data_IF_596446625254
#
_entry.id   IF_596446625254
#
_cell.length_a   1.000
_cell.length_b   1.000
_cell.length_c   1.000
_cell.angle_alpha   90.00
_cell.angle_beta   90.00
_cell.angle_gamma   90.00
#
_symmetry.space_group_name_H-M   'P 1'
#
loop_
_entity.id
_entity.type
_entity.pdbx_description
1 polymer ?
#
# COMPACT_ATOMS: atom_id res chain seq x y z
N UNK A 1 -23.82 21.63 -32.19
CA UNK A 1 -22.52 21.47 -31.81
C UNK A 1 -22.97 20.23 -30.58
N UNK A 2 -22.52 19.30 -30.98
CA UNK A 2 -22.01 18.03 -30.02
C UNK A 2 -22.43 17.39 -28.59
N UNK A 3 -23.58 17.49 -28.51
CA UNK A 3 -24.47 16.83 -27.20
C UNK A 3 -24.43 15.33 -26.92
N UNK A 4 -23.74 14.55 -28.22
CA UNK A 4 -23.42 13.10 -28.38
C UNK A 4 -22.02 13.00 -27.90
N UNK A 5 -21.78 12.78 -26.88
CA UNK A 5 -20.35 12.02 -26.22
C UNK A 5 -20.29 10.83 -24.86
N UNK A 6 -21.13 11.80 -24.04
CA UNK A 6 -20.59 12.00 -22.35
C UNK A 6 -21.09 10.35 -21.90
N UNK A 7 -22.42 10.00 -22.18
CA UNK A 7 -22.77 8.54 -21.75
C UNK A 7 -22.01 7.72 -23.00
N UNK A 8 -21.28 7.16 -23.19
CA UNK A 8 -20.90 6.09 -23.75
C UNK A 8 -19.41 5.63 -23.03
N UNK A 9 -18.94 7.09 -22.17
CA UNK A 9 -18.01 6.57 -21.20
C UNK A 9 -18.37 5.85 -20.27
N UNK A 10 -19.41 5.42 -19.61
CA UNK A 10 -20.06 5.34 -18.07
C UNK A 10 -20.39 3.71 -18.43
N UNK A 11 -20.38 3.33 -19.84
CA UNK A 11 -21.72 1.81 -19.50
C UNK A 11 -20.19 1.09 -19.74
N UNK A 12 -18.47 1.38 -19.46
CA UNK A 12 -17.45 0.28 -19.82
C UNK A 12 -17.80 -0.80 -18.65
N UNK A 13 -17.88 -0.28 -17.53
CA UNK A 13 -17.61 -1.38 -16.14
C UNK A 13 -18.86 -2.00 -15.82
N UNK A 14 -19.70 -2.28 -16.54
CA UNK A 14 -20.88 -3.00 -15.80
C UNK A 14 -20.66 -4.46 -16.07
N UNK A 15 -19.07 -5.09 -15.54
CA UNK A 15 -18.44 -6.33 -15.53
C UNK A 15 -19.50 -6.99 -14.83
N UNK A 16 -20.05 -8.25 -15.33
CA UNK A 16 -20.90 -8.99 -14.61
C UNK A 16 -19.84 -10.16 -13.93
N UNK A 17 -19.13 -9.44 -12.86
CA UNK A 17 -17.92 -10.38 -12.22
C UNK A 17 -18.59 -10.84 -10.66
N UNK A 18 -18.31 -11.82 -10.24
CA UNK A 18 -18.72 -12.68 -9.34
C UNK A 18 -17.53 -11.97 -8.42
N UNK A 19 -17.93 -11.53 -7.11
CA UNK A 19 -17.13 -11.09 -6.21
C UNK A 19 -15.66 -12.11 -6.00
N UNK A 20 -14.55 -12.19 -5.63
CA UNK A 20 -13.51 -12.59 -5.16
C UNK A 20 -13.35 -13.62 -3.99
N UNK A 21 -13.63 -14.65 -3.81
CA UNK A 21 -12.94 -15.44 -2.65
C UNK A 21 -11.93 -15.63 -2.20
N UNK A 22 -10.94 -14.79 -2.57
CA UNK A 22 -9.44 -15.30 -1.82
C UNK A 22 -9.65 -13.70 -1.37
N UNK A 23 -8.51 -13.56 -0.23
CA UNK A 23 -8.24 -12.33 0.79
C UNK A 23 -7.98 -11.59 -0.68
N UNK A 24 -8.72 -10.03 -0.32
CA UNK A 24 -8.19 -9.23 -1.44
C UNK A 24 -6.56 -8.96 -0.81
N UNK A 25 -5.61 -8.60 -1.98
CA UNK A 25 -3.98 -8.06 -1.30
C UNK A 25 -4.63 -7.17 -0.86
N UNK A 26 -3.18 -6.90 -0.02
CA UNK A 26 -3.01 -5.62 1.05
C UNK A 26 -2.12 -4.28 0.55
N UNK A 27 -1.44 -4.84 -0.41
CA UNK A 27 -0.16 -4.16 -1.06
C UNK A 27 -0.47 -4.35 -2.47
N UNK A 28 -0.64 -3.59 -3.74
CA UNK A 28 -0.36 -3.80 -4.72
C UNK A 28 1.61 -3.81 -5.18
N UNK A 29 2.27 -3.34 -5.62
CA UNK A 29 3.51 -3.01 -5.89
C UNK A 29 4.53 -2.39 -4.91
N UNK A 30 3.76 -1.06 -4.61
CA UNK A 30 3.89 -0.18 -3.86
C UNK A 30 2.98 0.90 -3.08
N UNK A 31 1.72 0.71 -3.54
CA UNK A 31 0.31 1.38 -3.07
C UNK A 31 -0.11 0.03 -2.37
N UNK A 32 -1.04 1.02 -1.55
CA UNK A 32 -1.58 -0.13 -0.26
C UNK A 32 -3.49 -0.21 -1.36
N UNK A 33 -3.85 -1.33 -1.15
CA UNK A 33 -5.18 -1.65 -1.52
C UNK A 33 -5.76 -1.01 -0.01
N UNK A 34 -7.59 -1.53 -0.15
CA UNK A 34 -8.38 -1.66 0.68
C UNK A 34 -8.30 -2.74 1.48
N UNK A 35 -7.82 -3.76 1.52
CA UNK A 35 -7.29 -5.16 2.15
C UNK A 35 -6.87 -5.35 2.83
N UNK A 36 -6.54 -5.62 3.87
CA UNK A 36 -6.32 -5.57 5.11
C UNK A 36 -5.93 -7.55 5.19
N UNK A 37 -4.55 -7.66 6.11
CA UNK A 37 -4.20 -9.31 6.77
C UNK A 37 -5.79 -9.68 7.12
N UNK A 38 -5.77 -10.65 7.31
CA UNK A 38 -6.96 -11.25 8.24
C UNK A 38 -6.26 -11.88 9.47
N UNK A 39 -7.27 -11.87 10.47
CA UNK A 39 -7.31 -12.41 12.17
C UNK A 39 -5.83 -13.47 12.22
N UNK A 40 -4.90 -12.76 12.81
CA UNK A 40 -3.86 -13.72 13.10
C UNK A 40 -2.90 -13.90 12.01
N UNK A 41 -3.23 -13.59 10.76
CA UNK A 41 -2.07 -14.01 9.83
C UNK A 41 -1.14 -13.07 10.02
N UNK A 42 0.17 -13.03 9.18
CA UNK A 42 1.75 -12.53 9.60
C UNK A 42 2.03 -12.13 8.08
N UNK A 43 2.45 -11.15 7.31
CA UNK A 43 3.13 -10.93 5.76
C UNK A 43 4.98 -10.56 6.35
N UNK A 44 5.88 -11.02 5.94
CA UNK A 44 6.87 -10.72 5.60
C UNK A 44 7.35 -9.89 4.67
N UNK A 45 7.84 -8.65 4.61
CA UNK A 45 8.10 -7.92 2.98
C UNK A 45 9.32 -7.48 3.51
N UNK A 46 10.40 -8.29 2.23
CA UNK A 46 11.91 -7.66 1.80
C UNK A 46 12.08 -6.92 0.85
N UNK A 47 12.42 -5.89 0.94
CA UNK A 47 12.28 -4.52 -0.02
C UNK A 47 14.07 -4.30 -0.35
N UNK A 48 14.55 -5.01 -1.42
CA UNK A 48 16.22 -4.52 -2.42
C UNK A 48 15.96 -2.96 -2.98
N UNK A 49 16.72 -2.32 -2.46
CA UNK A 49 16.85 -0.82 -2.87
C UNK A 49 18.19 -0.30 -3.62
N UNK A 50 18.05 0.82 -3.68
CA UNK A 50 19.53 1.18 -5.05
C UNK A 50 20.60 1.20 -3.60
N UNK A 51 21.76 1.31 -4.08
CA UNK A 51 22.96 1.52 -3.31
C UNK A 51 22.91 -0.08 -2.45
N UNK A 52 22.07 -1.24 -2.51
CA UNK A 52 22.71 -2.09 -1.78
C UNK A 52 21.47 -2.43 -0.48
N UNK A 53 20.50 -1.16 -0.70
CA UNK A 53 19.47 -0.99 0.21
C UNK A 53 18.68 -2.07 0.71
N UNK A 54 17.95 -2.50 1.48
CA UNK A 54 17.49 -3.70 2.20
C UNK A 54 16.27 -3.00 3.41
N UNK A 55 15.08 -2.80 3.30
CA UNK A 55 14.20 -2.96 4.33
C UNK A 55 13.46 -4.12 4.54
N UNK A 56 13.22 -4.67 5.32
CA UNK A 56 12.32 -5.32 5.69
C UNK A 56 11.00 -5.17 6.67
N UNK A 57 10.02 -5.55 6.26
CA UNK A 57 8.62 -5.18 7.19
C UNK A 57 7.85 -6.75 7.52
N UNK A 58 7.29 -6.45 8.88
CA UNK A 58 6.75 -7.64 9.20
C UNK A 58 5.16 -6.75 9.92
N UNK A 59 4.16 -7.59 9.39
CA UNK A 59 2.89 -7.09 9.41
C UNK A 59 1.78 -8.26 10.24
N UNK A 60 0.99 -8.41 11.06
CA UNK A 60 0.06 -8.77 11.97
C UNK A 60 -1.50 -8.10 11.60
N UNK A 61 -2.18 -8.71 11.40
CA UNK A 61 -4.11 -8.87 11.03
C UNK A 61 -3.93 -8.77 12.42
N UNK A 62 -4.03 -7.99 13.29
CA UNK A 62 -4.74 -8.02 14.89
C UNK A 62 -6.38 -8.77 14.71
N UNK A 63 -7.03 -8.07 13.58
CA UNK A 63 -8.62 -8.12 13.37
C UNK A 63 -8.41 -8.68 11.99
N UNK A 64 -9.60 -8.97 11.25
CA UNK A 64 -9.66 -8.87 10.01
C UNK A 64 -9.77 -7.71 9.87
N UNK A 65 -9.84 -6.29 10.25
CA UNK A 65 -9.77 -4.83 10.01
C UNK A 65 -8.99 -4.47 10.19
N UNK A 66 -7.83 -4.64 11.02
CA UNK A 66 -7.18 -3.59 11.75
C UNK A 66 -5.84 -4.84 11.56
N UNK A 67 -4.65 -4.08 10.67
CA UNK A 67 -3.67 -4.83 10.54
C UNK A 67 -2.44 -3.88 11.41
N UNK A 68 -1.48 -4.19 11.83
CA UNK A 68 -0.16 -3.46 12.75
C UNK A 68 0.94 -4.36 11.66
N UNK A 69 2.17 -3.28 11.85
CA UNK A 69 3.00 -3.79 11.35
C UNK A 69 4.16 -2.61 11.57
N UNK A 70 5.77 -3.69 11.31
CA UNK A 70 6.47 -2.75 12.01
C UNK A 70 7.81 -3.09 10.41
N UNK A 71 8.75 -1.87 10.45
CA UNK A 71 9.90 -1.97 9.24
C UNK A 71 10.96 -1.06 9.60
N UNK A 72 12.21 -1.76 9.74
CA UNK A 72 13.31 -1.67 9.75
C UNK A 72 14.12 -1.85 8.93
N UNK A 73 15.31 -1.33 8.64
CA UNK A 73 16.32 -1.16 7.25
C UNK A 73 17.40 -0.44 7.80
N UNK A 74 18.25 -0.26 6.26
CA UNK A 74 19.57 0.16 5.92
C UNK A 74 19.94 0.65 4.32
N UNK A 75 20.46 1.68 4.56
CA UNK A 75 19.64 2.07 2.77
C UNK A 75 21.40 1.95 1.97
N UNK A 76 22.41 1.22 2.79
CA UNK A 76 23.68 0.56 2.19
C UNK A 76 23.77 -0.48 3.01
N UNK A 77 22.72 -2.04 2.68
CA UNK A 77 23.47 -3.46 3.57
C UNK A 77 24.05 -4.18 2.78
N UNK A 78 23.57 -4.05 1.40
CA UNK A 78 24.50 -5.46 -0.03
C UNK A 78 25.52 -3.93 -0.33
N UNK A 79 26.75 -4.24 -0.31
CA UNK A 79 27.36 -3.75 -0.84
C UNK A 79 29.27 -3.69 -0.08
N UNK A 80 30.05 -3.08 -0.82
CA UNK A 80 31.14 -2.67 -0.56
C UNK A 80 31.32 -1.65 0.07
N UNK A 81 30.76 -0.22 0.48
CA UNK A 81 30.69 0.74 0.88
C UNK A 81 30.47 0.59 2.76
N UNK A 82 30.42 1.74 3.37
CA UNK A 82 29.79 1.79 4.77
C UNK A 82 28.70 1.25 4.93
N UNK A 83 28.31 0.95 6.09
CA UNK A 83 26.84 0.20 6.42
C UNK A 83 26.50 1.10 7.14
N UNK A 84 25.04 1.75 6.63
CA UNK A 84 24.39 2.85 7.25
C UNK A 84 22.47 2.47 7.46
N UNK A 85 22.45 2.10 8.92
CA UNK A 85 21.25 2.15 8.86
C UNK A 85 20.43 3.05 9.03
N UNK A 86 18.78 2.81 9.09
CA UNK A 86 17.73 3.86 9.06
C UNK A 86 17.46 4.33 10.71
N UNK A 87 17.50 5.31 11.37
CA UNK A 87 17.86 6.18 12.07
C UNK A 87 16.66 5.54 13.52
N UNK A 88 15.69 4.62 12.62
CA UNK A 88 14.32 4.61 13.94
C UNK A 88 13.66 2.97 12.89
N UNK A 89 13.04 1.78 13.72
CA UNK A 89 11.70 1.44 12.95
C UNK A 89 10.94 2.43 12.69
N UNK A 90 10.08 2.08 11.67
CA UNK A 90 9.24 2.74 11.04
C UNK A 90 7.94 1.43 11.15
N UNK A 91 6.81 2.49 10.90
CA UNK A 91 5.37 1.91 11.86
C UNK A 91 4.45 1.73 10.50
N UNK A 92 3.62 0.84 9.93
CA UNK A 92 2.39 0.54 9.21
C UNK A 92 1.28 0.21 9.79
N UNK A 93 0.31 1.26 9.87
CA UNK A 93 -1.06 0.62 10.57
C UNK A 93 -1.97 0.85 8.87
N UNK A 94 -3.03 -0.31 9.01
CA UNK A 94 -4.36 0.03 8.74
C UNK A 94 -5.55 -0.42 9.12
N UNK A 95 -6.52 0.34 8.46
CA UNK A 95 -7.99 0.04 9.04
C UNK A 95 -8.74 0.12 8.32
N UNK A 96 -9.57 -1.03 7.97
CA UNK A 96 -10.44 -1.62 6.88
C UNK A 96 -11.71 -0.61 7.39
N UNK A 97 -12.20 0.22 6.64
CA UNK A 97 -13.76 0.71 6.89
C UNK A 97 -14.69 0.42 6.43
N UNK A 98 -14.66 -0.25 5.22
CA UNK A 98 -16.31 -0.50 4.34
C UNK A 98 -15.39 -1.97 3.36
N UNK A 99 -15.90 -3.04 3.54
CA UNK A 99 -16.02 -4.30 3.01
C UNK A 99 -16.11 -4.10 1.70
N UNK A 100 -15.09 -4.69 0.84
CA UNK A 100 -15.89 -4.80 -0.51
C UNK A 100 -17.13 -5.52 -0.96
N UNK A 101 -18.28 -5.45 -1.58
CA UNK A 101 -19.63 -6.01 -1.69
C UNK A 101 -19.27 -5.90 -3.39
N UNK A 102 -20.41 -6.35 -3.61
CA UNK A 102 -20.98 -6.63 -5.46
C UNK A 102 -20.85 -4.93 -5.68
N UNK A 103 -21.77 -4.29 -4.65
CA UNK A 103 -22.26 -2.79 -5.12
C UNK A 103 -21.41 -2.00 -5.07
N UNK A 104 -20.45 -2.11 -4.04
CA UNK A 104 -19.66 -0.98 -2.95
C UNK A 104 -17.88 -1.49 -3.12
N UNK A 105 -16.88 -0.35 -3.24
CA UNK A 105 -16.24 -0.62 -2.96
C UNK A 105 -15.50 -0.87 -1.42
N UNK A 106 -14.06 -1.97 -1.84
CA UNK A 106 -13.96 -1.58 -0.10
C UNK A 106 -12.91 -0.30 -0.16
N UNK A 107 -12.99 0.26 1.53
CA UNK A 107 -12.27 1.54 2.07
C UNK A 107 -11.48 1.54 3.25
N UNK A 108 -10.24 1.73 2.66
CA UNK A 108 -9.13 1.83 4.52
C UNK A 108 -8.61 3.43 4.17
N UNK A 109 -8.55 3.13 5.47
CA UNK A 109 -7.37 4.16 6.51
C UNK A 109 -6.34 3.37 6.36
N UNK A 110 -5.06 4.29 6.19
CA UNK A 110 -3.80 3.37 7.07
C UNK A 110 -2.55 4.99 7.30
N UNK A 111 -1.29 4.12 7.76
CA UNK A 111 -0.34 5.59 7.83
C UNK A 111 0.92 3.68 7.36
N UNK A 112 1.73 5.13 7.13
CA UNK A 112 3.15 4.20 6.62
C UNK A 112 4.13 5.18 6.42
N UNK A 113 4.59 4.86 7.54
CA UNK A 113 6.14 5.94 8.18
C UNK A 113 7.58 5.54 7.29
N UNK A 114 7.60 4.47 6.67
CA UNK A 114 8.65 3.73 6.20
C UNK A 114 8.74 4.74 4.67
N UNK A 115 9.87 5.43 4.41
CA UNK A 115 10.58 5.73 3.18
C UNK A 115 11.19 5.04 2.16
N UNK A 116 11.78 5.17 1.36
CA UNK A 116 12.93 4.56 0.31
C UNK A 116 13.87 5.36 0.13
N UNK A 117 15.36 4.61 0.06
CA UNK A 117 16.59 5.37 -0.11
C UNK A 117 17.17 5.52 0.68
N UNK A 118 18.14 6.70 1.25
CA UNK A 118 19.07 7.33 1.68
C UNK A 118 18.32 8.13 2.70
N UNK A 119 19.00 8.05 4.66
CA UNK A 119 17.54 8.94 4.98
C UNK A 119 18.76 10.50 5.46
N UNK A 120 18.07 11.42 5.24
CA UNK A 120 18.63 12.66 5.19
C UNK A 120 18.57 13.38 6.71
N UNK A 121 19.37 12.84 7.67
CA UNK A 121 19.36 13.93 8.38
C UNK A 121 19.84 15.21 9.14
N UNK A 122 20.41 15.72 8.10
CA UNK A 122 21.42 16.78 7.84
C UNK A 122 19.79 18.22 6.62
N UNK A 123 19.14 17.68 6.29
CA UNK A 123 17.78 18.05 5.91
C UNK A 123 16.99 18.45 7.17
N UNK A 124 16.72 19.81 7.32
CA UNK A 124 15.66 20.09 8.81
C UNK A 124 15.04 19.51 8.73
N UNK A 125 13.97 18.65 7.49
CA UNK A 125 13.11 18.27 7.45
C UNK A 125 13.12 16.53 7.66
N UNK A 126 14.27 15.93 7.99
CA UNK A 126 14.51 14.84 8.14
C UNK A 126 13.71 13.47 7.70
N UNK A 127 14.60 13.09 6.72
CA UNK A 127 13.56 12.68 5.52
C UNK A 127 14.85 11.29 4.48
N UNK A 128 13.46 10.57 4.16
CA UNK A 128 14.10 9.68 3.16
C UNK A 128 14.27 9.96 1.58
N UNK A 129 15.21 10.27 0.66
CA UNK A 129 15.03 10.50 -0.56
C UNK A 129 13.99 10.25 -1.45
N UNK A 130 12.79 9.12 -1.21
CA UNK A 130 11.27 9.04 -1.15
C UNK A 130 10.74 8.99 -0.30
N UNK A 131 9.87 9.81 -0.29
CA UNK A 131 8.87 9.76 1.07
C UNK A 131 8.13 8.85 1.34
N UNK A 132 8.38 8.51 2.64
CA UNK A 132 7.08 7.62 2.89
C UNK A 132 5.35 7.72 2.55
N UNK A 133 4.80 7.26 2.33
CA UNK A 133 3.02 7.52 1.98
C UNK A 133 2.53 8.33 3.21
N UNK A 134 2.96 8.17 4.58
CA UNK A 134 2.62 8.87 5.65
C UNK A 134 1.06 8.43 6.20
N UNK A 135 -0.38 9.16 6.79
CA UNK A 135 -1.50 9.08 6.07
C UNK A 135 -1.96 8.70 4.58
N UNK A 136 -2.91 7.85 4.37
CA UNK A 136 -3.25 7.51 3.04
C UNK A 136 -4.57 6.94 3.30
N UNK A 137 -5.46 6.78 2.38
CA UNK A 137 -6.65 6.41 2.31
C UNK A 137 -6.60 5.73 0.82
N UNK A 138 -7.76 4.07 0.93
CA UNK A 138 -7.48 3.56 0.00
C UNK A 138 -9.05 2.83 -0.46
N UNK A 139 -9.06 2.93 -1.70
CA UNK A 139 -9.68 2.27 -1.95
C UNK A 139 -10.07 1.21 -3.25
N UNK A 140 -10.54 0.26 -3.13
CA UNK A 140 -10.75 -0.96 -4.09
C UNK A 140 -11.49 -1.91 -4.37
N UNK A 141 -11.50 -1.96 -5.67
CA UNK A 141 -12.86 -2.97 -6.36
C UNK A 141 -12.47 -4.33 -6.99
N UNK A 142 -12.51 -5.53 -6.48
CA UNK A 142 -11.97 -6.51 -7.94
C UNK A 142 -13.09 -7.49 -8.23
N UNK A 143 -13.21 -7.72 -9.50
CA UNK A 143 -13.67 -8.58 -10.44
C UNK A 143 -13.41 -10.07 -10.78
N UNK A 144 -14.26 -10.94 -10.49
CA UNK A 144 -13.80 -12.44 -11.47
C UNK A 144 -13.90 -12.20 -12.83
N UNK A 145 -13.34 -11.80 -13.74
CA UNK A 145 -13.94 -12.10 -15.14
C UNK A 145 -13.44 -13.34 -15.70
N UNK A 146 -13.80 -13.47 -16.90
CA UNK A 146 -13.26 -14.83 -18.02
C UNK A 146 -11.58 -14.89 -18.14
N UNK A 147 -11.27 -14.19 -18.35
CA UNK A 147 -9.66 -13.48 -18.57
C UNK A 147 -8.58 -13.77 -16.95
N UNK A 148 -9.65 -13.53 -15.40
CA UNK A 148 -8.40 -13.78 -14.17
C UNK A 148 -9.23 -12.78 -13.85
N UNK A 149 -8.43 -12.00 -12.66
CA UNK A 149 -8.62 -11.03 -11.76
C UNK A 149 -8.79 -9.73 -12.14
N UNK A 150 -9.89 -9.23 -12.34
CA UNK A 150 -9.37 -7.38 -12.72
C UNK A 150 -9.79 -6.96 -11.57
N UNK A 151 -8.57 -5.86 -10.97
CA UNK A 151 -8.67 -5.13 -9.82
C UNK A 151 -8.97 -3.40 -10.27
N UNK A 152 -9.66 -2.86 -9.84
CA UNK A 152 -9.54 -0.85 -9.75
C UNK A 152 -9.31 -0.66 -8.62
N UNK A 153 -7.83 -0.14 -8.38
CA UNK A 153 -7.18 0.46 -6.95
C UNK A 153 -6.96 1.99 -7.23
N UNK A 154 -7.65 3.24 -5.92
CA UNK A 154 -7.74 4.09 -6.08
C UNK A 154 -7.44 4.70 -4.79
N UNK A 155 -6.26 5.90 -4.47
CA UNK A 155 -6.34 6.17 -3.29
C UNK A 155 -4.93 7.94 -3.31
N UNK A 156 -5.50 8.15 -1.88
CA UNK A 156 -4.98 9.70 -1.65
C UNK A 156 -3.57 9.39 -0.44
N UNK A 157 -2.65 10.20 -0.52
CA UNK A 157 -2.05 10.06 0.51
C UNK A 157 -1.14 11.21 1.26
N UNK A 158 -0.83 11.95 2.36
CA UNK A 158 -0.05 13.03 3.01
C UNK A 158 0.63 12.50 4.23
N UNK A 159 2.29 13.14 3.69
CA UNK A 159 2.88 12.65 4.96
C UNK A 159 3.85 13.85 5.44
N UNK A 160 3.94 13.89 6.55
CA UNK A 160 4.07 14.87 7.55
C UNK A 160 5.57 15.44 7.61
N UNK A 161 6.48 14.58 7.21
CA UNK A 161 7.81 15.18 7.10
C UNK A 161 8.29 15.83 5.64
N UNK A 162 7.55 16.81 5.77
CA UNK A 162 8.15 17.74 4.78
C UNK A 162 9.73 17.43 4.37
#
# INVERSE_FOLDING_TARGET
MKLINFSIIISILSTFGIAQTYPPPTTLVSIPSAGTLVRGSYAMQMRVQKNGGLTSSLSVGITDRFQFGLSFGSANLIGDDSLEWYPRPEANLKYRLIDETTSMPGLSLGLDTQGQGQFNEADTLMRYDVKAMGIYAAASKNWVTPLGNLGLHMGTNYNFAE
#
